data_IF_635836080747
#
_entry.id   IF_635836080747
#
_cell.length_a   1.000
_cell.length_b   1.000
_cell.length_c   1.000
_cell.angle_alpha   90.00
_cell.angle_beta   90.00
_cell.angle_gamma   90.00
#
_symmetry.space_group_name_H-M   'P 1'
#
loop_
_entity.id
_entity.type
_entity.pdbx_description
1 polymer ?
#
# COMPACT_ATOMS: atom_id res chain seq x y z
N UNK A 1 -44.05 38.84 -36.86
CA UNK A 1 -43.79 37.58 -36.63
C UNK A 1 -43.68 36.69 -35.76
N UNK A 2 -44.49 36.44 -34.70
CA UNK A 2 -44.87 35.07 -34.49
C UNK A 2 -43.84 34.54 -33.92
N UNK A 3 -44.78 34.02 -32.48
CA UNK A 3 -44.90 33.22 -31.39
C UNK A 3 -43.85 32.33 -31.38
N UNK A 4 -43.57 31.81 -30.17
CA UNK A 4 -44.99 31.29 -28.12
C UNK A 4 -44.45 31.50 -27.47
N UNK A 5 -44.59 31.61 -25.95
CA UNK A 5 -44.06 30.68 -24.79
C UNK A 5 -44.88 29.16 -24.91
N UNK A 6 -44.63 28.78 -23.37
CA UNK A 6 -44.67 27.64 -23.57
C UNK A 6 -44.52 26.20 -23.79
N UNK A 7 -43.57 25.10 -22.82
CA UNK A 7 -44.10 24.36 -21.81
C UNK A 7 -42.91 23.96 -20.86
N UNK A 8 -43.53 24.55 -19.98
CA UNK A 8 -42.85 23.93 -18.62
C UNK A 8 -44.44 22.98 -18.01
N UNK A 9 -43.99 21.76 -18.41
CA UNK A 9 -44.72 20.59 -17.01
C UNK A 9 -44.54 19.40 -17.70
N UNK A 10 -44.86 18.20 -16.41
CA UNK A 10 -44.66 17.15 -16.75
C UNK A 10 -43.64 15.84 -16.91
N UNK A 11 -42.90 15.53 -15.81
CA UNK A 11 -43.03 14.15 -15.39
C UNK A 11 -42.94 14.08 -14.23
N UNK A 12 -44.00 13.95 -13.24
CA UNK A 12 -44.31 13.05 -12.37
C UNK A 12 -44.38 11.80 -11.90
N UNK A 13 -43.68 10.97 -12.15
CA UNK A 13 -43.96 9.40 -12.47
C UNK A 13 -43.98 8.68 -10.94
N UNK A 14 -45.63 8.12 -10.82
CA UNK A 14 -45.87 7.89 -9.67
C UNK A 14 -45.32 6.83 -9.20
N UNK A 15 -45.32 7.30 -7.93
CA UNK A 15 -44.82 5.15 -6.53
C UNK A 15 -45.86 4.67 -6.85
N UNK A 16 -46.07 3.65 -6.94
CA UNK A 16 -46.57 2.67 -6.34
C UNK A 16 -46.36 1.55 -6.24
N UNK A 17 -46.58 0.97 -4.57
CA UNK A 17 -46.50 0.29 -3.32
C UNK A 17 -47.19 -0.98 -4.32
N UNK A 18 -46.33 -2.31 -4.49
CA UNK A 18 -46.58 -3.48 -4.01
C UNK A 18 -45.86 -4.86 -2.91
N UNK A 19 -46.77 -5.18 -2.02
CA UNK A 19 -46.45 -5.99 -1.45
C UNK A 19 -46.08 -6.73 -1.30
N UNK A 20 -45.30 -8.14 -0.86
CA UNK A 20 -44.59 -8.85 -0.85
C UNK A 20 -45.14 -10.21 -1.31
N UNK A 21 -44.78 -10.89 -1.64
CA UNK A 21 -44.99 -12.71 -1.76
C UNK A 21 -43.96 -13.55 -1.70
N UNK A 22 -43.55 -14.56 -1.13
CA UNK A 22 -42.45 -15.57 -0.85
C UNK A 22 -42.18 -16.39 -1.57
N UNK A 23 -41.53 -16.74 -1.90
CA UNK A 23 -41.17 -18.54 -2.72
C UNK A 23 -39.99 -18.01 -3.57
N UNK A 24 -38.53 -18.67 -3.66
CA UNK A 24 -37.80 -20.15 -3.20
C UNK A 24 -36.71 -20.49 -3.34
N UNK A 25 -35.63 -20.49 -2.49
CA UNK A 25 -34.25 -20.91 -2.54
C UNK A 25 -33.48 -19.98 -1.32
N UNK A 26 -33.59 -21.21 0.00
CA UNK A 26 -32.66 -21.42 0.95
C UNK A 26 -31.24 -21.44 0.19
N UNK A 27 -30.30 -20.95 0.23
CA UNK A 27 -29.24 -20.57 -0.67
C UNK A 27 -27.94 -21.89 0.54
N UNK A 28 -28.11 -22.71 -0.32
CA UNK A 28 -26.96 -24.09 0.50
C UNK A 28 -26.09 -23.96 1.17
N UNK A 29 -25.79 -24.23 2.43
CA UNK A 29 -24.53 -23.75 3.34
C UNK A 29 -23.21 -24.07 2.92
N UNK A 30 -22.69 -23.77 1.43
CA UNK A 30 -21.86 -23.86 0.54
C UNK A 30 -21.96 -22.23 0.38
N UNK A 31 -23.07 -21.26 0.35
CA UNK A 31 -22.93 -20.02 0.54
C UNK A 31 -22.78 -19.06 1.45
N UNK A 32 -22.65 -19.87 2.55
CA UNK A 32 -22.17 -18.91 3.64
C UNK A 32 -20.46 -18.97 3.55
N UNK A 33 -19.86 -19.72 3.57
CA UNK A 33 -18.48 -19.66 3.77
C UNK A 33 -17.72 -19.10 2.27
N UNK A 34 -18.48 -18.69 1.52
CA UNK A 34 -18.30 -17.81 -0.16
C UNK A 34 -17.93 -16.63 0.44
N UNK A 35 -17.51 -15.85 1.43
CA UNK A 35 -18.26 -14.51 1.65
C UNK A 35 -17.01 -13.95 2.61
N UNK A 36 -15.54 -14.47 2.52
CA UNK A 36 -14.49 -13.73 2.29
C UNK A 36 -13.17 -14.09 1.33
N UNK A 37 -13.05 -13.17 0.64
CA UNK A 37 -12.06 -13.18 -0.06
C UNK A 37 -10.68 -13.23 0.11
N UNK A 38 -9.15 -12.99 -0.55
CA UNK A 38 -8.37 -13.49 0.11
C UNK A 38 -7.85 -12.39 1.64
N UNK A 39 -7.03 -13.10 2.50
CA UNK A 39 -6.67 -11.90 3.41
C UNK A 39 -5.45 -11.59 3.29
N UNK A 40 -5.15 -10.08 3.08
CA UNK A 40 -4.59 -9.22 2.75
C UNK A 40 -3.75 -8.38 3.94
N UNK A 41 -2.54 -8.52 3.58
CA UNK A 41 -1.80 -8.08 4.63
C UNK A 41 -0.76 -7.07 4.02
N UNK A 42 0.30 -6.30 4.68
CA UNK A 42 1.27 -5.68 4.51
C UNK A 42 2.51 -5.40 5.48
N UNK A 43 3.60 -5.26 4.66
CA UNK A 43 4.96 -5.25 5.13
C UNK A 43 5.05 -4.04 5.59
N UNK A 44 5.31 -3.19 7.04
CA UNK A 44 5.51 -2.27 6.96
C UNK A 44 7.02 -2.04 7.53
N UNK A 45 7.71 -0.66 7.14
CA UNK A 45 9.03 -0.42 7.84
C UNK A 45 10.06 0.46 7.56
N UNK A 46 11.21 0.82 8.02
CA UNK A 46 12.21 1.73 7.41
C UNK A 46 12.76 1.66 6.24
N UNK A 47 13.22 2.32 5.45
CA UNK A 47 13.91 2.35 4.79
C UNK A 47 15.45 1.34 4.90
N UNK A 48 15.88 -0.15 3.93
CA UNK A 48 16.67 -1.14 3.89
C UNK A 48 16.56 -1.80 5.50
N UNK A 49 15.48 -1.68 6.24
CA UNK A 49 14.51 -2.28 7.68
C UNK A 49 15.37 -3.82 6.96
N UNK A 50 14.95 -4.39 6.02
CA UNK A 50 14.92 -6.01 5.15
C UNK A 50 13.57 -6.42 4.64
N UNK A 51 12.90 -5.69 4.53
CA UNK A 51 11.53 -6.45 3.60
C UNK A 51 11.69 -6.82 2.64
N UNK A 52 12.79 -6.81 1.84
CA UNK A 52 12.56 -7.59 0.58
C UNK A 52 13.07 -8.93 0.63
N UNK A 53 14.08 -8.83 1.88
CA UNK A 53 14.55 -10.13 2.44
C UNK A 53 13.84 -11.32 2.89
N UNK A 54 12.59 -10.08 3.84
CA UNK A 54 11.80 -11.16 3.93
C UNK A 54 10.51 -11.20 3.50
N UNK A 55 10.35 -11.02 2.62
CA UNK A 55 9.61 -11.07 1.30
C UNK A 55 9.94 -12.67 0.27
N UNK A 56 11.31 -12.35 0.07
CA UNK A 56 11.96 -13.59 -0.20
C UNK A 56 11.69 -14.94 0.46
N UNK A 57 12.20 -14.82 2.01
CA UNK A 57 11.49 -15.64 3.05
C UNK A 57 10.20 -15.85 3.01
N UNK A 58 8.94 -15.11 3.16
CA UNK A 58 7.71 -15.73 2.94
C UNK A 58 7.10 -16.61 1.91
N UNK A 59 8.14 -16.25 0.26
CA UNK A 59 7.71 -16.73 -0.92
C UNK A 59 8.42 -18.63 -1.05
N UNK A 60 9.46 -18.26 0.01
CA UNK A 60 10.21 -19.56 0.32
C UNK A 60 9.14 -20.42 1.10
N UNK A 61 8.87 -20.05 2.26
CA UNK A 61 8.07 -20.93 3.28
C UNK A 61 6.50 -21.35 2.73
N UNK A 62 5.73 -19.88 1.88
CA UNK A 62 4.16 -19.90 1.55
C UNK A 62 4.47 -20.09 0.16
N UNK A 63 4.94 -20.98 -0.79
CA UNK A 63 5.24 -20.72 -1.91
C UNK A 63 3.52 -20.59 -2.29
N UNK A 64 2.76 -20.91 -1.54
CA UNK A 64 0.55 -20.65 -2.02
C UNK A 64 -0.02 -19.23 -2.22
N UNK A 65 1.08 -18.36 -1.23
CA UNK A 65 0.87 -17.10 -0.67
C UNK A 65 0.60 -15.83 -1.97
N UNK A 66 0.49 -14.87 -2.37
CA UNK A 66 0.17 -14.09 -3.50
C UNK A 66 1.62 -12.77 -2.88
N UNK A 67 2.34 -12.21 -3.61
CA UNK A 67 3.26 -11.24 -3.00
C UNK A 67 3.69 -10.38 -4.02
N UNK A 68 2.63 -9.36 -3.61
CA UNK A 68 2.94 -7.89 -4.80
C UNK A 68 3.94 -7.24 -4.06
N UNK A 69 5.16 -7.25 -4.71
CA UNK A 69 6.51 -6.50 -4.14
C UNK A 69 6.49 -4.56 -4.42
N UNK A 70 7.27 -4.26 -4.01
CA UNK A 70 7.17 -2.72 -4.47
C UNK A 70 7.80 -2.43 -5.58
N UNK A 71 7.52 -1.69 -6.34
CA UNK A 71 7.64 -1.21 -7.77
C UNK A 71 8.87 -0.11 -8.09
N UNK A 72 9.75 -0.25 -7.52
CA UNK A 72 11.17 0.18 -7.04
C UNK A 72 11.64 0.71 -8.43
N UNK A 73 11.70 -0.64 -9.13
CA UNK A 73 12.24 -0.36 -10.67
C UNK A 73 11.68 0.38 -11.47
N UNK A 74 10.14 0.14 -11.39
CA UNK A 74 9.31 1.39 -12.28
C UNK A 74 9.85 2.70 -11.42
N UNK A 75 10.65 3.57 -10.32
CA UNK A 75 10.40 4.48 -9.98
C UNK A 75 11.81 4.94 -10.59
N UNK A 76 12.50 3.95 -11.09
CA UNK A 76 13.94 3.94 -11.32
C UNK A 76 14.10 4.18 -12.91
N UNK A 77 13.18 3.55 -13.68
CA UNK A 77 13.66 3.84 -14.91
C UNK A 77 11.63 4.39 -15.55
N UNK A 78 11.26 5.59 -15.36
CA UNK A 78 10.00 6.31 -15.51
C UNK A 78 10.19 6.32 -17.92
N UNK A 79 9.38 5.21 -18.12
CA UNK A 79 9.17 4.97 -19.53
C UNK A 79 8.31 6.01 -20.02
N UNK A 80 8.64 6.58 -21.33
CA UNK A 80 7.49 7.14 -21.99
C UNK A 80 6.42 6.38 -22.67
N UNK A 81 5.28 7.13 -22.57
CA UNK A 81 4.11 6.09 -23.37
C UNK A 81 4.15 5.91 -24.45
N UNK A 82 3.87 4.96 -24.99
CA UNK A 82 3.75 4.39 -26.64
C UNK A 82 4.91 4.10 -27.33
N UNK A 83 4.82 3.21 -28.36
CA UNK A 83 5.84 2.27 -28.78
C UNK A 83 6.54 3.25 -30.58
N UNK A 84 7.78 3.83 -29.77
CA UNK A 84 8.18 4.54 -31.37
C UNK A 84 7.99 3.63 -31.98
N UNK A 85 8.44 3.33 -33.32
CA UNK A 85 8.86 2.90 -34.41
C UNK A 85 9.56 2.14 -34.47
N UNK A 86 10.94 2.37 -34.34
CA UNK A 86 11.65 1.69 -33.76
C UNK A 86 11.82 0.34 -32.40
N UNK A 87 11.12 0.29 -32.02
CA UNK A 87 10.57 -0.81 -30.82
C UNK A 87 11.77 -0.48 -29.86
N UNK A 88 11.91 1.02 -29.43
CA UNK A 88 12.61 1.29 -28.38
C UNK A 88 11.80 2.25 -27.27
N UNK A 89 11.52 2.26 -26.48
CA UNK A 89 11.01 2.91 -25.14
C UNK A 89 11.75 3.80 -24.57
N UNK A 90 12.12 4.94 -24.48
CA UNK A 90 13.51 6.08 -24.26
C UNK A 90 13.14 5.97 -22.33
N UNK A 91 14.14 5.81 -21.71
CA UNK A 91 13.82 6.29 -20.20
C UNK A 91 13.96 7.66 -20.32
N UNK A 92 12.95 8.15 -19.58
CA UNK A 92 12.62 9.66 -19.42
C UNK A 92 13.69 10.47 -18.07
N UNK A 93 13.75 8.98 -17.11
CA UNK A 93 14.75 9.66 -15.49
C UNK A 93 14.53 8.56 -14.72
N UNK A 94 15.07 8.91 -13.57
CA UNK A 94 15.23 8.05 -12.37
C UNK A 94 14.36 8.84 -11.56
N UNK A 95 13.68 8.93 -10.81
CA UNK A 95 12.06 9.61 -10.35
C UNK A 95 12.53 9.83 -8.53
N UNK A 96 13.11 8.12 -8.67
CA UNK A 96 13.97 8.33 -7.02
C UNK A 96 14.83 9.25 -6.76
N UNK A 97 15.85 9.28 -7.71
CA UNK A 97 16.83 9.91 -7.63
C UNK A 97 17.04 11.46 -7.40
N UNK A 98 15.80 11.67 -8.61
CA UNK A 98 15.30 13.01 -8.57
C UNK A 98 14.48 13.62 -7.37
N UNK A 99 13.97 12.65 -7.02
CA UNK A 99 13.36 13.04 -5.52
C UNK A 99 14.41 12.95 -4.30
N UNK A 100 15.28 12.43 -4.51
CA UNK A 100 16.59 12.52 -3.11
C UNK A 100 17.36 13.66 -3.50
N UNK A 101 18.12 13.71 -4.44
CA UNK A 101 18.38 15.18 -4.85
C UNK A 101 17.70 16.44 -5.23
N UNK A 102 16.56 16.45 -5.18
CA UNK A 102 15.77 17.67 -5.11
C UNK A 102 14.26 17.70 -4.55
N UNK A 103 14.18 17.32 -3.46
CA UNK A 103 13.00 16.69 -2.67
C UNK A 103 12.09 18.02 -2.82
N UNK A 104 12.04 19.29 -2.43
CA UNK A 104 11.30 20.14 -2.74
C UNK A 104 10.87 20.46 -3.90
N UNK A 105 11.47 20.14 -5.10
CA UNK A 105 10.76 19.81 -6.64
C UNK A 105 10.08 18.68 -6.45
N UNK A 106 10.68 17.66 -6.59
CA UNK A 106 10.12 16.57 -6.62
C UNK A 106 9.15 15.44 -5.83
N UNK A 107 9.07 15.76 -4.40
CA UNK A 107 8.87 14.99 -3.41
C UNK A 107 6.82 14.73 -3.78
N UNK A 108 6.29 15.98 -4.47
CA UNK A 108 5.10 15.14 -4.95
C UNK A 108 4.55 15.00 -6.02
N UNK A 109 5.62 15.27 -7.03
CA UNK A 109 5.33 14.20 -8.42
C UNK A 109 5.75 12.50 -7.45
N UNK A 110 6.95 12.36 -7.22
CA UNK A 110 7.34 11.04 -6.77
C UNK A 110 5.91 10.41 -5.80
N UNK A 111 5.88 11.23 -4.60
CA UNK A 111 4.45 10.86 -4.02
C UNK A 111 3.42 9.88 -4.55
N UNK A 112 3.43 10.99 -5.70
CA UNK A 112 1.78 10.90 -6.63
C UNK A 112 2.15 9.28 -7.55
N UNK A 113 3.14 9.28 -7.93
CA UNK A 113 3.78 8.22 -8.85
C UNK A 113 3.51 6.79 -7.80
N UNK A 114 4.20 7.19 -6.62
CA UNK A 114 4.54 5.71 -6.15
C UNK A 114 3.35 5.35 -5.56
N UNK A 115 2.11 6.23 -5.08
CA UNK A 115 0.78 6.15 -4.50
C UNK A 115 -0.03 5.52 -5.78
N UNK A 116 -0.11 6.26 -7.09
CA UNK A 116 -0.86 5.40 -7.68
C UNK A 116 -0.07 3.95 -8.27
N UNK A 117 1.19 3.61 -8.62
CA UNK A 117 1.80 2.73 -8.77
C UNK A 117 1.43 1.36 -8.08
N UNK A 118 1.17 1.50 -6.53
CA UNK A 118 0.93 0.75 -5.35
C UNK A 118 -0.43 0.81 -5.36
N UNK A 119 -1.16 1.82 -5.98
CA UNK A 119 -2.85 1.43 -5.79
C UNK A 119 -3.07 0.60 -7.17
N UNK A 120 -2.52 1.07 -8.43
CA UNK A 120 -2.91 -0.31 -9.29
C UNK A 120 -2.16 -2.07 -8.93
N UNK A 121 -1.41 -1.89 -8.32
CA UNK A 121 -1.05 -3.29 -7.78
C UNK A 121 -2.21 -3.67 -7.21
N UNK A 122 -2.07 -3.20 -6.34
CA UNK A 122 -3.37 -3.21 -4.91
C UNK A 122 -4.71 -3.63 -5.45
N UNK A 123 -5.37 -2.98 -6.77
CA UNK A 123 -6.37 -3.10 -7.37
C UNK A 123 -6.33 -4.68 -8.65
N UNK A 124 -5.16 -4.82 -8.87
CA UNK A 124 -4.70 -6.16 -9.72
C UNK A 124 -6.18 -7.08 -9.15
N UNK A 125 -6.79 -7.91 -10.63
CA UNK A 125 -7.08 -9.45 -9.96
C UNK A 125 -6.39 -9.81 -9.44
N UNK A 126 -7.03 -11.15 -8.28
CA UNK A 126 -6.30 -12.14 -8.01
C UNK A 126 -5.85 -12.69 -8.78
N UNK A 127 -4.85 -13.38 -8.66
CA UNK A 127 -4.22 -14.70 -9.70
C UNK A 127 -5.02 -15.85 -8.91
N UNK A 128 -5.19 -16.55 -10.29
CA UNK A 128 -5.91 -17.82 -10.39
C UNK A 128 -5.28 -18.77 -9.24
N UNK A 129 -4.08 -18.90 -9.00
CA UNK A 129 -3.41 -19.99 -8.37
C UNK A 129 -3.88 -19.09 -6.62
N UNK A 130 -3.80 -18.06 -6.37
CA UNK A 130 -4.72 -17.48 -5.01
C UNK A 130 -5.83 -17.89 -4.98
N UNK A 131 -6.87 -17.88 -5.98
CA UNK A 131 -8.24 -17.79 -5.91
C UNK A 131 -8.75 -19.41 -5.31
N UNK A 132 -7.84 -20.75 -6.04
CA UNK A 132 -7.76 -21.75 -5.85
C UNK A 132 -7.60 -22.53 -4.38
N UNK A 133 -6.47 -21.60 -3.41
CA UNK A 133 -6.04 -21.76 -2.58
C UNK A 133 -6.91 -22.10 -0.95
N UNK A 134 -6.60 -22.52 -0.74
CA UNK A 134 -7.90 -23.16 0.71
C UNK A 134 -8.07 -22.24 1.47
N UNK A 135 -6.71 -21.37 2.02
CA UNK A 135 -6.66 -20.05 2.73
C UNK A 135 -6.36 -18.98 1.81
N UNK A 136 -6.48 -18.61 0.95
CA UNK A 136 -5.91 -17.30 0.48
C UNK A 136 -5.25 -16.06 0.82
N UNK A 137 -3.78 -15.91 0.88
CA UNK A 137 -3.45 -14.97 1.43
C UNK A 137 -2.82 -14.30 0.41
N UNK A 138 -3.33 -12.57 0.40
CA UNK A 138 -2.45 -11.81 -0.13
C UNK A 138 -1.12 -11.23 0.84
N UNK A 139 -0.24 -10.43 0.46
CA UNK A 139 1.19 -9.84 1.12
C UNK A 139 1.52 -8.79 0.39
N UNK A 140 1.25 -7.52 0.76
CA UNK A 140 2.20 -6.41 0.49
C UNK A 140 3.35 -5.86 0.79
N UNK A 141 4.05 -5.91 0.36
CA UNK A 141 5.62 -5.01 0.90
C UNK A 141 5.43 -3.25 0.54
N UNK A 142 5.04 -2.78 1.55
CA UNK A 142 4.01 -1.15 2.04
C UNK A 142 3.03 -1.48 1.70
N UNK A 143 2.28 -0.49 1.79
CA UNK A 143 0.29 0.20 1.83
C UNK A 143 0.55 1.50 1.11
N UNK A 144 -0.63 1.55 0.48
CA UNK A 144 -1.09 3.17 -0.11
C UNK A 144 -1.06 3.76 1.16
N UNK A 145 -1.23 3.32 2.53
CA UNK A 145 -1.36 4.01 3.42
C UNK A 145 0.08 4.83 4.35
N UNK A 146 1.21 3.50 4.17
CA UNK A 146 2.44 4.27 4.61
C UNK A 146 2.78 5.15 3.48
N UNK A 147 2.44 5.58 2.27
CA UNK A 147 2.29 6.51 1.16
C UNK A 147 2.28 7.47 1.76
N UNK A 148 1.09 7.87 2.52
CA UNK A 148 0.52 9.10 3.22
C UNK A 148 1.00 9.04 4.18
N UNK A 149 0.77 8.05 5.08
CA UNK A 149 1.08 8.52 6.50
C UNK A 149 2.75 8.34 7.10
N UNK A 150 3.31 7.78 6.28
CA UNK A 150 5.23 7.94 6.55
C UNK A 150 5.41 8.92 5.81
N UNK A 151 5.55 8.55 4.11
CA UNK A 151 6.22 9.47 3.56
C UNK A 151 6.08 10.39 3.15
N UNK A 152 4.69 10.91 2.40
CA UNK A 152 4.25 12.16 2.14
C UNK A 152 4.14 12.77 3.37
N UNK A 153 3.62 12.38 4.57
CA UNK A 153 3.46 13.58 5.75
C UNK A 153 4.82 14.13 6.36
N UNK A 154 5.69 12.85 6.39
CA UNK A 154 7.39 13.04 6.50
C UNK A 154 7.68 14.24 5.69
N UNK A 155 7.88 14.43 4.21
CA UNK A 155 8.06 14.93 3.60
C UNK A 155 7.30 16.51 3.68
N UNK A 156 6.36 16.53 4.25
CA UNK A 156 5.35 18.05 3.94
C UNK A 156 6.05 18.44 5.51
N UNK A 157 6.19 17.69 6.54
CA UNK A 157 6.77 17.90 7.77
C UNK A 157 7.97 18.83 7.94
N UNK A 158 9.02 18.02 7.02
CA UNK A 158 10.35 18.60 6.60
C UNK A 158 10.32 19.61 5.83
N UNK A 159 9.13 20.02 5.25
CA UNK A 159 9.42 20.59 4.10
C UNK A 159 9.48 21.06 2.86
N UNK A 160 9.63 19.92 2.33
CA UNK A 160 9.69 19.14 1.03
C UNK A 160 8.57 19.15 0.57
N UNK A 161 7.40 18.98 0.64
CA UNK A 161 6.47 19.66 0.22
C UNK A 161 5.69 20.81 1.23
N UNK A 162 5.13 21.59 -0.12
CA UNK A 162 4.55 22.82 0.06
C UNK A 162 3.31 23.03 0.59
N UNK A 163 2.32 23.42 1.57
CA UNK A 163 0.68 23.48 2.04
C UNK A 163 0.03 23.36 1.05
N UNK A 164 0.00 23.59 -0.42
CA UNK A 164 -0.63 23.86 -1.52
C UNK A 164 -0.61 21.77 -1.74
N UNK A 165 0.83 21.55 -2.27
CA UNK A 165 1.44 20.20 -2.59
C UNK A 165 0.21 19.06 -1.95
N UNK A 166 0.59 19.00 -0.28
CA UNK A 166 -0.03 18.52 0.87
C UNK A 166 -1.29 18.68 0.87
N UNK A 167 -2.10 19.80 0.91
CA UNK A 167 -3.30 19.77 0.74
C UNK A 167 -3.96 18.91 -0.98
N UNK A 168 -3.56 18.73 -1.70
CA UNK A 168 -4.03 18.06 -2.80
C UNK A 168 -3.51 16.62 -2.74
N UNK A 169 -2.41 16.40 -2.35
CA UNK A 169 -2.13 14.93 -2.22
C UNK A 169 -3.08 14.45 -1.37
N UNK A 170 -3.20 15.03 0.09
CA UNK A 170 -4.30 14.14 0.48
C UNK A 170 -5.64 14.24 0.46
N UNK A 171 -6.16 15.46 -0.52
CA UNK A 171 -7.71 15.54 -1.58
C UNK A 171 -7.68 13.99 -2.32
N UNK A 172 -6.68 13.69 -2.90
CA UNK A 172 -6.95 13.40 -4.09
C UNK A 172 -6.51 11.63 -3.87
N UNK A 173 -5.29 11.44 -2.63
CA UNK A 173 -5.64 10.12 -2.18
C UNK A 173 -6.93 9.69 -1.37
N UNK A 174 -7.12 10.64 -0.15
CA UNK A 174 -8.26 10.47 -0.20
C UNK A 174 -9.68 9.89 -0.47
N UNK A 175 -10.07 10.57 -1.92
CA UNK A 175 -10.56 10.31 -2.67
C UNK A 175 -10.70 8.92 -3.18
N UNK A 176 -9.26 8.64 -4.15
CA UNK A 176 -8.99 7.21 -4.59
C UNK A 176 -9.91 5.97 -3.64
N UNK A 177 -8.67 6.65 -2.32
CA UNK A 177 -9.35 5.34 -1.48
C UNK A 177 -10.31 5.15 -0.72
N UNK A 178 -11.57 6.61 -0.86
CA UNK A 178 -12.92 6.45 -0.97
C UNK A 178 -13.80 5.21 -1.46
N UNK A 179 -13.06 5.80 -2.75
CA UNK A 179 -13.62 4.98 -4.29
C UNK A 179 -13.37 3.63 -4.44
N UNK A 180 -12.11 3.01 -3.66
CA UNK A 180 -11.73 1.93 -4.05
C UNK A 180 -11.92 1.29 -2.87
N UNK A 181 -12.28 1.59 -1.70
CA UNK A 181 -12.29 1.11 -0.41
C UNK A 181 -12.77 -0.56 -0.08
N UNK A 182 -13.85 -1.03 -0.99
CA UNK A 182 -14.08 -2.49 -1.20
C UNK A 182 -12.92 -2.95 -1.43
N UNK A 183 -12.19 -2.94 -2.16
CA UNK A 183 -11.06 -3.46 -2.87
C UNK A 183 -9.26 -3.16 -2.22
N UNK A 184 -9.02 -2.07 -1.10
CA UNK A 184 -7.74 -1.82 -0.79
C UNK A 184 -7.98 -2.24 0.87
N UNK A 185 -9.12 -2.99 0.99
CA UNK A 185 -9.28 -3.57 2.84
C UNK A 185 -7.54 -4.52 2.79
N UNK A 186 -7.23 -4.10 4.05
CA UNK A 186 -5.99 -4.36 4.91
C UNK A 186 -6.54 -5.26 5.88
N UNK A 187 -5.95 -6.33 6.35
CA UNK A 187 -6.68 -7.21 8.00
C UNK A 187 -5.51 -7.45 8.43
N UNK A 188 -4.25 -6.72 8.30
CA UNK A 188 -3.29 -6.98 9.52
C UNK A 188 -1.96 -6.24 9.11
N UNK A 189 -0.92 -5.93 9.89
CA UNK A 189 0.05 -5.03 8.98
C UNK A 189 1.63 -6.13 9.67
N UNK A 190 2.46 -6.57 9.25
CA UNK A 190 3.90 -6.83 9.61
C UNK A 190 4.52 -5.74 9.27
N UNK A 191 4.89 -5.30 10.75
CA UNK A 191 5.94 -4.15 11.09
C UNK A 191 7.30 -4.86 11.43
N UNK A 192 8.09 -4.67 10.46
CA UNK A 192 9.39 -5.11 10.75
C UNK A 192 10.45 -3.89 11.12
N UNK A 193 10.66 -3.99 12.27
CA UNK A 193 11.17 -2.94 13.35
C UNK A 193 12.27 -3.15 13.85
N UNK A 194 13.56 -2.27 13.45
CA UNK A 194 14.70 -2.06 13.49
C UNK A 194 14.95 -0.37 13.70
N UNK A 195 16.36 -0.58 14.45
CA UNK A 195 16.85 1.31 15.01
C UNK A 195 17.47 1.95 13.67
N UNK A 196 17.14 3.24 13.67
CA UNK A 196 17.31 3.96 12.32
C UNK A 196 18.74 3.28 11.91
N UNK A 197 20.03 3.72 13.01
CA UNK A 197 21.68 3.03 12.72
C UNK A 197 21.32 1.51 12.36
N UNK A 198 20.79 0.55 12.64
CA UNK A 198 20.73 -0.61 11.49
C UNK A 198 20.22 -0.41 10.24
N UNK A 199 19.37 0.40 10.33
CA UNK A 199 18.68 0.48 8.35
C UNK A 199 19.70 1.79 8.13
N UNK A 200 20.28 2.59 8.59
CA UNK A 200 21.28 3.16 8.15
C UNK A 200 22.75 2.29 7.48
N UNK A 201 23.49 1.29 8.40
CA UNK A 201 24.17 0.19 8.33
C UNK A 201 23.85 -0.53 6.83
N UNK A 202 22.68 -1.01 6.88
CA UNK A 202 22.27 -1.73 5.91
C UNK A 202 21.66 -0.93 4.71
N UNK A 203 21.76 0.31 4.67
CA UNK A 203 21.74 0.79 3.80
C UNK A 203 22.63 1.12 2.78
N UNK A 204 23.63 1.42 3.61
CA UNK A 204 25.26 1.13 3.42
C UNK A 204 25.57 -0.21 2.44
N UNK A 205 25.41 -0.83 3.02
CA UNK A 205 25.33 -2.64 2.87
C UNK A 205 24.98 -3.01 1.50
N UNK A 206 23.65 -2.55 1.20
CA UNK A 206 22.36 -2.44 -0.56
C UNK A 206 23.13 -1.77 -1.30
N UNK A 207 24.40 -0.14 -0.91
CA UNK A 207 24.76 0.49 -2.04
C UNK A 207 23.99 0.64 -2.98
N UNK A 208 22.80 0.81 -2.81
CA UNK A 208 22.05 1.53 -4.05
C UNK A 208 22.36 3.28 -4.10
N UNK A 209 22.52 3.34 -5.35
CA UNK A 209 23.03 4.78 -5.70
C UNK A 209 22.51 6.31 -5.24
N UNK A 210 21.00 6.14 -5.48
CA UNK A 210 20.09 6.86 -5.02
C UNK A 210 19.46 6.93 -3.84
N UNK A 211 20.25 6.35 -2.95
CA UNK A 211 20.02 6.25 -1.18
C UNK A 211 21.41 6.69 -0.88
N UNK A 212 22.61 6.98 -1.34
CA UNK A 212 23.57 7.36 -0.98
C UNK A 212 23.81 8.57 -0.08
N UNK A 213 22.86 9.43 -0.42
CA UNK A 213 23.49 10.68 0.48
C UNK A 213 21.69 10.83 1.63
N UNK A 214 21.29 9.76 1.86
CA UNK A 214 20.20 9.50 2.35
C UNK A 214 20.81 9.18 4.40
N UNK A 215 20.40 10.33 5.05
CA UNK A 215 21.37 10.91 6.59
C UNK A 215 20.79 9.91 7.30
N UNK A 216 21.14 9.55 8.70
CA UNK A 216 20.29 9.24 9.57
C UNK A 216 19.45 9.84 10.58
N UNK A 217 19.05 11.26 10.53
CA UNK A 217 18.20 12.07 10.27
C UNK A 217 17.23 11.73 10.17
N UNK A 218 16.78 11.70 8.48
CA UNK A 218 15.94 11.19 7.92
C UNK A 218 15.54 9.61 8.10
N UNK A 219 16.30 9.46 8.48
CA UNK A 219 15.60 7.63 8.93
C UNK A 219 15.11 7.65 10.56
N UNK A 220 15.51 8.52 11.20
CA UNK A 220 14.82 8.63 12.58
C UNK A 220 13.83 9.63 12.76
N UNK A 221 13.35 10.12 11.74
CA UNK A 221 12.07 11.12 11.19
C UNK A 221 11.13 9.34 11.03
N UNK A 222 11.38 8.99 9.21
CA UNK A 222 10.75 7.84 8.85
C UNK A 222 10.84 6.69 10.56
N UNK A 223 11.28 6.63 11.01
CA UNK A 223 10.99 5.57 12.31
C UNK A 223 9.87 5.95 13.12
N UNK A 224 10.08 7.30 13.68
CA UNK A 224 8.95 7.78 14.33
C UNK A 224 7.47 7.95 13.68
N UNK A 225 7.70 7.94 12.61
CA UNK A 225 6.49 7.87 12.16
C UNK A 225 5.74 6.47 11.92
N UNK A 226 6.82 5.66 11.91
CA UNK A 226 6.26 3.90 11.80
C UNK A 226 5.84 3.79 13.16
N UNK A 227 6.59 4.30 14.39
CA UNK A 227 6.26 3.98 15.78
C UNK A 227 4.79 5.06 16.37
N UNK A 228 4.58 6.14 15.60
CA UNK A 228 3.42 6.95 16.24
C UNK A 228 2.51 5.97 14.94
N UNK A 229 2.56 5.71 14.18
CA UNK A 229 1.36 4.54 13.54
C UNK A 229 1.30 3.39 13.96
N UNK A 230 1.89 2.65 14.16
CA UNK A 230 2.25 1.01 14.13
C UNK A 230 2.27 0.19 15.65
N UNK A 231 2.81 1.09 16.45
CA UNK A 231 2.96 1.11 17.84
C UNK A 231 2.02 1.44 18.85
N UNK A 232 1.95 3.17 18.85
CA UNK A 232 1.14 4.22 19.78
C UNK A 232 0.08 4.44 19.47
N UNK A 233 -0.46 4.25 17.96
CA UNK A 233 -1.45 4.74 17.34
C UNK A 233 -2.11 6.43 17.88
N UNK A 234 -1.01 6.95 17.64
CA UNK A 234 -1.03 8.49 17.77
C UNK A 234 -1.45 9.18 16.61
N UNK A 235 -1.01 8.86 15.26
CA UNK A 235 -1.06 9.27 14.33
C UNK A 235 -2.69 9.58 13.81
N UNK A 236 -2.81 10.41 13.58
CA UNK A 236 -4.46 10.76 13.25
C UNK A 236 -4.65 10.42 11.40
N UNK A 237 -5.39 9.04 11.83
CA UNK A 237 -5.79 8.55 10.47
C UNK A 237 -7.42 9.08 10.42
N UNK A 238 -7.10 9.41 8.65
CA UNK A 238 -8.75 9.45 7.96
C UNK A 238 -9.09 8.58 8.26
N UNK A 239 -9.17 7.18 8.03
CA UNK A 239 -10.07 6.06 8.42
C UNK A 239 -10.44 5.50 9.29
N UNK A 240 -11.17 4.89 9.75
CA UNK A 240 -11.65 4.29 10.80
C UNK A 240 -11.10 3.26 11.06
N UNK A 241 -11.44 2.62 9.67
CA UNK A 241 -10.96 1.44 9.41
C UNK A 241 -9.66 0.70 10.13
N UNK A 242 -8.68 1.94 10.04
CA UNK A 242 -7.51 1.44 9.83
C UNK A 242 -6.81 1.51 11.70
N UNK A 243 -7.67 2.06 12.19
CA UNK A 243 -7.49 2.36 13.88
C UNK A 243 -7.53 1.09 14.64
N UNK A 244 -8.14 0.00 14.13
CA UNK A 244 -8.56 -1.54 15.17
C UNK A 244 -7.37 -2.12 14.24
N UNK A 245 -7.00 -2.37 13.07
CA UNK A 245 -6.19 -3.38 12.44
C UNK A 245 -5.17 -3.86 13.13
N UNK A 246 -4.94 -5.18 13.19
CA UNK A 246 -3.79 -5.98 13.86
C UNK A 246 -2.71 -5.18 13.49
N UNK A 247 -1.41 -5.55 14.46
CA UNK A 247 -0.10 -4.92 14.01
C UNK A 247 0.68 -6.29 14.51
N UNK A 248 1.47 -7.14 13.83
CA UNK A 248 2.45 -8.08 14.42
C UNK A 248 3.46 -7.15 14.13
N UNK A 249 4.38 -7.06 15.08
CA UNK A 249 5.62 -6.41 15.62
C UNK A 249 6.76 -7.48 15.77
N UNK A 250 8.06 -7.03 14.90
CA UNK A 250 9.03 -7.47 14.55
C UNK A 250 10.37 -7.44 14.61
N UNK A 251 10.72 -7.38 15.43
CA UNK A 251 12.45 -7.10 16.36
C UNK A 251 12.96 -7.59 15.21
N UNK A 252 14.11 -6.81 13.78
CA UNK A 252 14.51 -7.44 12.89
C UNK A 252 15.91 -6.76 13.24
N UNK A 253 16.16 -6.00 14.79
CA UNK A 253 17.70 -5.31 14.62
C UNK A 253 19.08 -6.40 14.33
N UNK A 254 18.96 -7.50 15.00
CA UNK A 254 20.00 -8.40 14.84
C UNK A 254 19.30 -9.02 12.92
N UNK A 255 20.64 -9.64 12.35
CA UNK A 255 20.49 -10.07 10.81
C UNK A 255 19.88 -11.48 10.66
N UNK A 256 18.90 -11.13 10.48
CA UNK A 256 18.16 -12.27 10.27
C UNK A 256 18.17 -12.92 9.00
N UNK A 257 18.96 -12.66 7.79
CA UNK A 257 18.88 -13.10 6.83
C UNK A 257 19.84 -14.19 6.62
N UNK A 258 20.74 -14.78 7.51
CA UNK A 258 21.58 -16.08 7.40
C UNK A 258 21.05 -16.65 9.10
N UNK A 259 20.45 -16.63 9.87
CA UNK A 259 20.35 -16.93 10.94
C UNK A 259 18.43 -17.47 11.24
N UNK A 260 19.04 -19.12 10.58
CA UNK A 260 17.67 -19.97 10.41
C UNK A 260 16.73 -19.95 11.50
N UNK A 261 17.79 -20.26 12.61
CA UNK A 261 16.38 -20.33 14.52
C UNK A 261 15.89 -19.39 14.11
N UNK A 262 15.95 -17.99 13.62
CA UNK A 262 15.49 -16.86 14.07
C UNK A 262 14.00 -16.34 12.76
N UNK A 263 14.89 -16.65 11.37
CA UNK A 263 13.96 -17.33 10.30
C UNK A 263 12.79 -18.30 10.79
N UNK A 264 12.81 -19.73 11.24
CA UNK A 264 11.73 -19.99 11.47
C UNK A 264 10.76 -19.47 13.08
N UNK A 265 11.51 -18.76 13.37
CA UNK A 265 10.86 -18.11 14.81
C UNK A 265 9.68 -16.88 14.15
N UNK A 266 10.10 -15.87 13.00
CA UNK A 266 9.24 -14.93 12.62
C UNK A 266 8.69 -15.93 11.66
N UNK A 267 8.48 -17.08 11.03
CA UNK A 267 7.72 -17.63 10.18
C UNK A 267 6.14 -18.06 11.08
N UNK A 268 6.83 -18.72 12.05
CA UNK A 268 6.04 -19.23 13.06
C UNK A 268 5.19 -17.94 13.80
N UNK A 269 5.61 -16.77 13.99
CA UNK A 269 4.65 -15.54 14.87
C UNK A 269 4.01 -15.34 13.04
N UNK A 270 4.39 -14.81 12.13
CA UNK A 270 3.59 -14.69 10.87
C UNK A 270 2.45 -15.65 11.04
N UNK A 271 2.79 -17.18 10.86
CA UNK A 271 1.61 -17.89 10.52
C UNK A 271 0.71 -17.93 12.04
N UNK A 272 1.00 -17.94 13.13
CA UNK A 272 0.20 -17.57 14.63
C UNK A 272 -0.82 -16.16 13.93
N UNK A 273 -0.08 -15.30 13.97
CA UNK A 273 -1.11 -14.06 13.62
C UNK A 273 -2.13 -13.89 12.58
N UNK A 274 -1.37 -14.25 11.62
CA UNK A 274 -2.91 -14.76 10.40
C UNK A 274 -3.59 -15.55 10.22
N UNK A 275 -3.63 -16.77 11.79
CA UNK A 275 -4.51 -17.58 11.91
C UNK A 275 -5.48 -16.88 12.91
N UNK A 276 -4.95 -16.23 13.43
CA UNK A 276 -5.83 -15.27 14.32
C UNK A 276 -6.55 -14.16 13.78
N UNK A 277 -6.33 -13.30 12.91
CA UNK A 277 -7.39 -12.89 11.43
C UNK A 277 -8.84 -13.22 11.27
#
# INVERSE_FOLDING_TARGET
>A
MAAGRFFLNSLRARFSSMTMNPLEGAPSSRALHAGRGPRRLSIEGNIAVGKSTFVKLLTKTYPEWHIATEPVATWQNIQAAGTQKDGTTPNLGNLLDMMYREPMRWSYTFQTFSFMSRLKVQLEPFPEKLLQAKKPIQIFERSVYSDRYIFAKNLFENGSLSDVEWHIYQDWHSFLLREFASRLSIHGFIYLQASPQVCLKRLYQRAREEEKGIELAYLEQLHSQHEDWLIHKTTKLHLEALLNIPVLVLNVNDDFSKEVTKQEEFMRKVKTFIKNL
#
